data_IF_639621700724
#
_entry.id   IF_639621700724
#
_cell.length_a   1.000
_cell.length_b   1.000
_cell.length_c   1.000
_cell.angle_alpha   90.00
_cell.angle_beta   90.00
_cell.angle_gamma   90.00
#
_symmetry.space_group_name_H-M   'P 1'
#
loop_
_entity.id
_entity.type
_entity.pdbx_description
1 polymer ?
#
# COMPACT_ATOMS: atom_id res chain seq x y z
N UNK A 1 -25.42 -23.01 -12.09
CA UNK A 1 -25.62 -22.15 -12.72
C UNK A 1 -24.02 -21.30 -12.49
N UNK A 2 -23.29 -21.50 -13.39
CA UNK A 2 -22.39 -19.91 -13.37
C UNK A 2 -22.43 -19.29 -13.35
N UNK A 3 -22.33 -18.34 -12.65
CA UNK A 3 -22.57 -16.72 -12.30
C UNK A 3 -21.80 -15.81 -13.44
N UNK A 4 -22.07 -15.74 -13.88
CA UNK A 4 -21.49 -14.35 -14.91
C UNK A 4 -20.91 -13.53 -14.21
N UNK A 5 -19.57 -13.61 -13.84
CA UNK A 5 -18.99 -12.88 -13.53
C UNK A 5 -18.79 -11.21 -14.47
N UNK A 6 -20.01 -10.28 -14.07
CA UNK A 6 -19.49 -9.35 -15.12
C UNK A 6 -19.14 -8.28 -14.02
N UNK A 7 -18.38 -7.66 -14.46
CA UNK A 7 -17.35 -6.48 -14.20
C UNK A 7 -18.43 -5.50 -13.09
N UNK A 8 -18.42 -5.62 -11.69
CA UNK A 8 -19.00 -4.85 -10.93
C UNK A 8 -18.46 -2.91 -11.53
N UNK A 9 -19.82 -2.35 -12.15
CA UNK A 9 -19.36 -0.81 -12.26
C UNK A 9 -18.68 -0.17 -11.21
N UNK A 10 -17.89 1.03 -11.04
CA UNK A 10 -17.32 1.20 -9.78
C UNK A 10 -18.49 2.45 -10.08
N UNK A 11 -18.11 2.46 -8.60
CA UNK A 11 -19.11 3.91 -8.15
C UNK A 11 -18.29 5.09 -8.86
N UNK A 12 -18.67 6.43 -8.92
CA UNK A 12 -17.98 7.33 -9.55
C UNK A 12 -17.45 8.15 -8.12
N UNK A 13 -18.10 8.09 -7.15
CA UNK A 13 -17.37 8.60 -6.10
C UNK A 13 -16.34 7.63 -5.19
N UNK A 14 -16.26 6.27 -5.87
CA UNK A 14 -15.19 5.62 -5.53
C UNK A 14 -13.65 5.06 -6.11
N UNK A 15 -14.18 5.61 -7.89
CA UNK A 15 -13.19 5.84 -8.98
C UNK A 15 -11.51 6.43 -8.16
N UNK A 16 -11.65 7.27 -7.58
CA UNK A 16 -10.70 8.20 -7.22
C UNK A 16 -9.32 6.82 -6.46
N UNK A 17 -10.34 6.23 -5.19
CA UNK A 17 -9.82 5.74 -4.54
C UNK A 17 -9.55 4.14 -5.04
N UNK A 18 -9.93 3.54 -5.68
CA UNK A 18 -9.99 2.77 -6.85
C UNK A 18 -8.46 2.80 -7.75
N UNK A 19 -8.21 4.02 -8.33
CA UNK A 19 -7.41 4.38 -9.25
C UNK A 19 -6.00 4.26 -8.56
N UNK A 20 -6.01 4.64 -7.09
CA UNK A 20 -4.45 4.67 -6.17
C UNK A 20 -4.26 3.34 -5.92
N UNK A 21 -4.71 2.15 -5.87
CA UNK A 21 -4.62 0.82 -5.62
C UNK A 21 -3.75 0.64 -7.60
N UNK A 22 -3.73 0.89 -8.22
CA UNK A 22 -2.68 0.89 -9.67
C UNK A 22 -1.38 1.32 -9.12
N UNK A 23 -1.54 2.22 -8.38
CA UNK A 23 0.02 2.68 -8.06
C UNK A 23 0.47 2.05 -7.25
N UNK A 24 -0.05 1.41 -6.62
CA UNK A 24 0.51 0.22 -5.15
C UNK A 24 1.04 -1.07 -5.89
N UNK A 25 -0.03 -1.22 -7.05
CA UNK A 25 0.76 -2.54 -7.86
C UNK A 25 1.89 -2.59 -8.64
N UNK A 26 1.83 -1.23 -9.39
CA UNK A 26 2.95 -0.91 -9.86
C UNK A 26 4.65 -0.27 -8.76
N UNK A 27 4.06 0.18 -7.45
CA UNK A 27 5.78 0.51 -6.77
C UNK A 27 5.85 -1.13 -6.60
N UNK A 28 5.02 -1.91 -6.29
CA UNK A 28 5.41 -3.14 -5.56
C UNK A 28 6.44 -4.27 -6.79
N UNK A 29 6.14 -3.69 -8.15
CA UNK A 29 6.98 -4.54 -9.38
C UNK A 29 8.06 -3.49 -9.47
N UNK A 30 7.86 -2.09 -9.14
CA UNK A 30 9.22 -1.20 -8.83
C UNK A 30 10.16 -1.33 -8.40
N UNK A 31 9.71 -2.09 -7.13
CA UNK A 31 10.77 -2.36 -6.62
C UNK A 31 11.35 -3.84 -6.41
N UNK A 32 10.70 -4.66 -7.13
CA UNK A 32 11.16 -5.93 -7.79
C UNK A 32 12.27 -5.82 -8.77
N UNK A 33 11.89 -4.96 -9.64
CA UNK A 33 12.90 -4.94 -10.92
C UNK A 33 13.94 -3.94 -10.35
N UNK A 34 13.68 -2.88 -9.38
CA UNK A 34 14.94 -2.49 -8.47
C UNK A 34 16.17 -2.83 -7.68
N UNK A 35 15.35 -3.91 -7.25
CA UNK A 35 16.52 -4.83 -7.05
C UNK A 35 16.63 -6.54 -8.38
N UNK A 36 15.98 -6.50 -9.35
CA UNK A 36 16.78 -7.79 -10.12
C UNK A 36 17.63 -6.30 -11.21
N UNK A 37 17.43 -5.17 -11.45
CA UNK A 37 18.61 -4.23 -11.65
C UNK A 37 19.73 -4.22 -11.02
N UNK A 38 19.12 -4.61 -9.93
CA UNK A 38 21.23 -4.08 -8.61
C UNK A 38 21.27 -2.63 -7.95
N UNK A 39 19.83 -2.18 -8.13
CA UNK A 39 19.91 -0.71 -8.05
C UNK A 39 20.36 -0.49 -6.48
N UNK A 40 21.10 0.16 -5.93
CA UNK A 40 21.68 0.70 -4.69
C UNK A 40 20.65 0.39 -3.59
N UNK A 41 20.62 -0.41 -2.32
CA UNK A 41 19.64 -0.52 -1.63
C UNK A 41 19.49 0.86 -0.67
N UNK A 42 20.39 1.66 -0.66
CA UNK A 42 19.73 3.11 -0.80
C UNK A 42 19.00 3.86 -1.20
N UNK A 43 18.94 3.65 -2.43
CA UNK A 43 18.10 4.21 -3.64
C UNK A 43 16.53 3.35 -3.20
N UNK A 44 16.30 2.52 -2.98
CA UNK A 44 15.20 1.40 -2.75
C UNK A 44 14.51 1.91 -1.95
N UNK A 45 15.32 2.34 -0.87
CA UNK A 45 15.19 2.49 0.40
C UNK A 45 14.19 4.16 0.32
N UNK A 46 15.21 4.91 -0.02
CA UNK A 46 14.41 6.18 -0.07
C UNK A 46 13.29 6.45 -1.25
N UNK A 47 13.27 5.10 -2.07
CA UNK A 47 12.16 5.50 -2.97
C UNK A 47 10.60 4.80 -2.18
N UNK A 48 10.96 3.64 -1.03
CA UNK A 48 10.24 3.34 -0.35
C UNK A 48 9.58 4.04 1.27
N UNK A 49 10.60 5.26 1.34
CA UNK A 49 10.11 5.97 2.37
C UNK A 49 9.47 7.28 1.59
N UNK A 50 9.68 7.55 0.41
CA UNK A 50 9.05 8.61 -0.01
C UNK A 50 7.89 7.92 -0.74
N UNK A 51 7.57 7.22 -1.10
CA UNK A 51 6.09 6.32 -2.09
C UNK A 51 5.19 6.30 -0.91
N UNK A 52 5.73 5.69 0.84
CA UNK A 52 4.83 5.69 1.91
C UNK A 52 4.37 6.75 2.18
N UNK A 53 5.38 7.94 2.57
CA UNK A 53 4.62 9.32 2.87
C UNK A 53 3.96 9.49 2.19
N UNK A 54 3.68 9.61 0.44
CA UNK A 54 3.76 10.44 0.04
C UNK A 54 1.85 10.01 -0.87
N UNK A 55 1.81 8.37 -0.80
CA UNK A 55 0.85 7.67 -1.31
C UNK A 55 0.47 6.84 -0.53
N UNK A 56 0.81 5.70 0.04
CA UNK A 56 0.17 4.87 1.30
C UNK A 56 -0.30 5.20 1.98
N UNK A 57 0.79 5.90 2.61
CA UNK A 57 0.16 6.24 4.35
C UNK A 57 -1.07 7.45 4.28
N UNK A 58 -1.72 8.73 3.03
CA UNK A 58 -2.73 9.49 2.69
C UNK A 58 -3.86 8.12 2.53
N UNK A 59 -3.62 7.06 1.50
CA UNK A 59 -4.70 5.86 1.05
C UNK A 59 -5.41 5.60 1.80
N UNK A 60 -4.19 4.95 2.73
CA UNK A 60 -5.09 4.29 3.86
C UNK A 60 -5.30 4.44 4.65
N UNK A 61 -4.95 5.81 5.09
CA UNK A 61 -5.98 6.98 6.12
C UNK A 61 -7.42 7.57 5.41
N UNK A 62 -7.44 7.37 3.79
CA UNK A 62 -8.51 7.85 3.44
C UNK A 62 -9.64 6.56 3.17
N UNK A 63 -8.87 5.64 3.43
CA UNK A 63 -10.04 4.29 3.32
C UNK A 63 -10.18 4.09 5.06
N UNK A 64 -9.84 3.98 5.70
CA UNK A 64 -9.55 3.77 7.20
C UNK A 64 -10.79 4.57 7.68
N UNK A 65 -10.54 6.31 7.69
CA UNK A 65 -11.69 7.59 7.65
C UNK A 65 -12.99 7.40 7.14
N UNK A 66 -12.66 7.40 5.86
CA UNK A 66 -14.18 7.04 4.69
C UNK A 66 -14.75 5.97 4.80
N UNK A 67 -14.26 5.04 4.25
CA UNK A 67 -14.94 3.86 4.15
C UNK A 67 -14.88 2.53 5.53
N UNK A 68 -14.25 2.60 6.27
CA UNK A 68 -14.57 1.52 7.47
C UNK A 68 -16.00 1.93 8.29
N UNK A 69 -16.16 3.25 8.26
CA UNK A 69 -17.61 3.66 9.55
C UNK A 69 -18.74 3.42 8.42
N UNK A 70 -18.97 3.12 7.32
CA UNK A 70 -19.83 3.26 6.08
C UNK A 70 -20.29 1.48 6.43
N UNK A 71 -19.90 1.03 6.43
CA UNK A 71 -19.60 -0.43 6.44
C UNK A 71 -19.94 -1.21 8.06
N UNK A 72 -20.82 -2.91 7.71
CA UNK A 72 -21.25 -3.41 8.75
C UNK A 72 -19.92 -3.84 9.89
N UNK A 73 -20.13 -3.28 11.24
CA UNK A 73 -18.95 -3.51 12.58
C UNK A 73 -18.66 -5.43 11.88
N UNK A 74 -17.14 -5.68 12.03
CA UNK A 74 -16.68 -6.80 11.76
C UNK A 74 -17.26 -7.37 10.50
N UNK A 75 -17.15 -6.75 9.63
CA UNK A 75 -16.75 -7.69 8.24
C UNK A 75 -15.56 -7.91 7.80
N UNK A 76 -15.70 -8.92 7.67
CA UNK A 76 -14.59 -9.70 7.05
C UNK A 76 -13.41 -9.39 6.00
N UNK A 77 -13.82 -8.47 5.28
CA UNK A 77 -13.22 -7.72 4.33
C UNK A 77 -12.53 -6.29 4.73
N UNK A 78 -13.12 -5.67 5.99
CA UNK A 78 -12.80 -4.89 6.42
C UNK A 78 -11.42 -5.11 7.62
N UNK A 79 -11.45 -6.29 8.20
CA UNK A 79 -10.79 -6.94 8.90
C UNK A 79 -9.30 -7.53 8.13
N UNK A 80 -9.64 -7.93 6.97
CA UNK A 80 -8.37 -8.34 6.03
C UNK A 80 -7.95 -7.14 5.92
N UNK A 81 -8.69 -6.00 5.56
CA UNK A 81 -7.76 -4.85 5.27
C UNK A 81 -7.11 -4.34 5.94
N UNK A 82 -7.65 -4.34 7.23
CA UNK A 82 -7.13 -3.53 7.75
C UNK A 82 -5.52 -4.03 8.67
N UNK A 83 -5.80 -5.47 8.88
CA UNK A 83 -4.57 -6.22 8.74
C UNK A 83 -3.65 -6.35 7.91
N UNK A 84 -3.75 -6.25 6.35
CA UNK A 84 -2.84 -6.05 5.43
C UNK A 84 -2.31 -4.73 5.71
N UNK A 85 -2.89 -3.60 5.72
CA UNK A 85 -2.73 -2.39 5.94
C UNK A 85 -1.54 -2.26 7.33
N UNK A 86 -1.80 -2.79 8.58
CA UNK A 86 -0.72 -2.60 9.74
C UNK A 86 0.45 -3.42 9.09
N UNK A 87 0.43 -4.83 8.70
CA UNK A 87 1.78 -5.42 8.12
C UNK A 87 2.25 -5.05 6.88
N UNK A 88 1.69 -3.85 6.39
CA UNK A 88 2.82 -3.60 5.25
C UNK A 88 3.46 -1.73 6.20
N UNK A 89 2.01 -1.31 7.02
CA UNK A 89 3.23 -0.28 8.28
C UNK A 89 4.29 -0.75 8.56
N UNK A 90 4.28 -2.20 9.35
CA UNK A 90 5.30 -2.86 10.03
C UNK A 90 6.44 -3.02 9.00
N UNK A 91 6.58 -3.28 8.02
CA UNK A 91 7.32 -3.57 6.90
C UNK A 91 8.16 -2.20 6.55
N UNK A 92 7.44 -1.38 6.11
CA UNK A 92 8.38 -0.34 5.74
C UNK A 92 8.72 1.01 7.04
N UNK A 93 8.06 0.88 8.43
CA UNK A 93 8.92 1.19 9.60
C UNK A 93 10.33 0.34 9.95
N UNK A 94 10.10 -1.02 10.01
CA UNK A 94 11.54 -2.06 10.26
C UNK A 94 12.23 -1.47 8.80
N UNK A 95 12.17 -1.04 7.26
CA UNK A 95 13.10 -0.55 6.36
C UNK A 95 13.64 0.78 6.62
N UNK A 96 12.63 1.48 7.14
CA UNK A 96 13.25 2.77 7.71
C UNK A 96 14.20 2.78 8.80
N UNK A 97 14.24 2.15 10.04
CA UNK A 97 14.97 2.10 11.25
C UNK A 97 16.14 1.25 10.58
N UNK A 98 16.52 0.26 9.81
CA UNK A 98 17.61 -0.03 8.84
C UNK A 98 18.52 1.05 8.63
N UNK A 99 17.86 1.93 7.14
CA UNK A 99 18.16 2.68 7.08
C UNK A 99 18.94 3.70 7.86
N UNK A 100 19.17 4.37 8.84
CA UNK A 100 19.36 5.19 9.63
C UNK A 100 20.57 4.51 10.60
N UNK A 101 20.14 3.15 11.06
CA UNK A 101 21.46 2.18 11.50
C UNK A 101 22.57 2.20 10.50
N UNK A 102 22.12 2.07 8.84
CA UNK A 102 23.30 2.14 8.29
C UNK A 102 24.45 3.13 7.89
N UNK A 103 23.19 4.42 8.34
CA UNK A 103 23.54 6.14 8.11
C UNK A 103 24.39 6.01 9.15
N UNK A 104 24.37 5.79 10.43
CA UNK A 104 25.29 6.21 11.57
C UNK A 104 26.34 5.29 11.67
N UNK A 105 27.07 4.08 10.21
CA UNK A 105 28.17 3.19 10.20
C UNK A 105 28.89 3.79 9.12
N UNK A 106 28.62 4.57 8.40
CA UNK A 106 29.27 5.45 7.49
C UNK A 106 30.12 6.79 7.89
#
# INVERSE_FOLDING_TARGET
MEKENKPIKRSAQLAPLSREHHEGLLFGWKIKQGLAFEIPIATLQAFVQWSWQNHFRPHFESEEKILIPLLPEKHPMVLRMQKEHEQIRVLVVALMEKADAAALQS
#
